data_IF_133646838270
#
_entry.id   IF_133646838270
#
_cell.length_a   1.000
_cell.length_b   1.000
_cell.length_c   1.000
_cell.angle_alpha   90.00
_cell.angle_beta   90.00
_cell.angle_gamma   90.00
#
_symmetry.space_group_name_H-M   'P 1'
#
loop_
_entity.id
_entity.type
_entity.pdbx_description
1 polymer ?
#
# COMPACT_ATOMS: atom_id res chain seq x y z
N UNK A 1 5.37 12.16 16.51
CA UNK A 1 5.66 11.28 16.19
C UNK A 1 6.86 10.73 16.82
N UNK A 2 7.45 9.16 17.20
CA UNK A 2 8.15 8.72 17.81
C UNK A 2 9.25 8.80 17.05
N UNK A 3 10.60 8.84 18.01
CA UNK A 3 11.95 8.67 16.99
C UNK A 3 12.07 7.43 15.97
N UNK A 4 12.80 7.59 14.76
CA UNK A 4 13.00 6.50 13.80
C UNK A 4 13.72 5.42 14.44
N UNK A 5 12.94 4.21 14.35
CA UNK A 5 13.99 3.21 14.93
C UNK A 5 15.04 2.24 14.01
N UNK A 6 16.34 2.56 14.17
CA UNK A 6 17.26 1.73 13.01
C UNK A 6 16.56 0.39 13.63
N UNK A 7 16.34 -0.56 12.25
CA UNK A 7 15.79 -1.99 12.51
C UNK A 7 16.94 -3.03 12.95
N UNK A 8 18.30 -2.43 12.24
CA UNK A 8 19.51 -3.07 12.97
C UNK A 8 19.80 -3.22 14.30
N UNK A 9 19.43 -2.09 15.26
CA UNK A 9 19.64 -2.21 17.21
C UNK A 9 18.64 -2.92 17.33
N UNK A 10 18.04 -3.80 16.95
CA UNK A 10 16.38 -4.41 17.77
C UNK A 10 17.12 -5.43 17.99
N UNK A 11 16.43 -6.16 18.66
CA UNK A 11 16.56 -7.96 19.03
C UNK A 11 15.55 -8.50 18.39
N UNK A 12 15.06 -8.12 17.40
CA UNK A 12 14.19 -9.10 16.41
C UNK A 12 15.19 -8.90 15.36
N UNK A 13 16.02 -7.99 15.12
CA UNK A 13 16.72 -8.10 13.46
C UNK A 13 18.75 -8.74 14.40
N UNK A 14 18.41 -9.25 15.08
CA UNK A 14 19.43 -10.09 15.77
C UNK A 14 19.21 -11.40 15.48
N UNK A 15 18.27 -11.77 15.84
CA UNK A 15 17.35 -12.72 15.78
C UNK A 15 16.96 -13.25 14.48
N UNK A 16 16.52 -12.18 13.37
CA UNK A 16 16.48 -12.60 12.09
C UNK A 16 17.86 -12.61 11.17
N UNK A 17 19.19 -12.46 12.12
CA UNK A 17 20.61 -12.54 11.96
C UNK A 17 21.21 -13.95 11.99
N UNK A 18 20.39 -14.23 12.96
CA UNK A 18 21.05 -15.60 13.40
C UNK A 18 20.31 -16.76 12.64
N UNK A 19 18.99 -16.55 12.51
CA UNK A 19 17.79 -17.33 11.72
C UNK A 19 18.13 -17.32 9.92
N UNK A 20 19.21 -16.38 9.30
CA UNK A 20 19.52 -16.27 8.22
C UNK A 20 20.98 -16.72 8.18
N UNK A 21 21.82 -16.64 9.18
CA UNK A 21 23.00 -17.46 9.55
C UNK A 21 22.85 -19.03 9.81
N UNK A 22 22.04 -19.35 9.97
CA UNK A 22 21.86 -20.94 10.13
C UNK A 22 21.26 -21.55 9.35
N UNK A 23 20.32 -20.73 8.02
CA UNK A 23 19.83 -21.27 7.27
C UNK A 23 20.09 -22.15 6.67
N UNK A 24 19.52 -23.50 6.10
CA UNK A 24 20.36 -23.96 4.95
C UNK A 24 19.04 -24.25 4.12
N UNK A 25 18.92 -23.44 3.15
CA UNK A 25 18.17 -23.73 2.01
C UNK A 25 17.82 -24.66 1.49
N UNK A 26 16.32 -25.47 1.85
CA UNK A 26 16.07 -26.56 1.08
C UNK A 26 14.67 -26.68 0.43
N UNK A 27 14.24 -25.18 -0.08
CA UNK A 27 12.60 -25.51 -0.86
C UNK A 27 11.45 -26.57 -0.93
N UNK A 28 12.39 -27.91 -2.01
CA UNK A 28 12.61 -28.77 -2.23
C UNK A 28 11.64 -29.69 -1.34
N UNK A 29 12.61 -29.94 -0.45
CA UNK A 29 12.62 -30.70 1.07
C UNK A 29 11.46 -30.07 1.34
N UNK A 30 11.70 -29.11 2.06
CA UNK A 30 10.73 -28.47 2.43
C UNK A 30 8.77 -28.56 2.10
N UNK A 31 8.82 -28.52 1.04
CA UNK A 31 7.59 -29.04 0.06
C UNK A 31 7.56 -30.39 0.55
N UNK A 32 8.36 -31.24 0.93
CA UNK A 32 7.89 -32.92 0.63
C UNK A 32 7.92 -33.30 1.97
N UNK A 33 8.26 -32.66 2.66
CA UNK A 33 7.97 -32.54 4.42
C UNK A 33 6.91 -31.86 4.98
N UNK A 34 6.52 -30.96 4.49
CA UNK A 34 5.41 -30.15 4.45
C UNK A 34 4.24 -30.18 2.94
N UNK A 35 3.09 -31.02 3.13
CA UNK A 35 2.41 -31.21 1.78
C UNK A 35 1.08 -30.10 1.57
N UNK A 36 1.15 -29.72 3.06
CA UNK A 36 0.55 -28.48 3.48
C UNK A 36 0.77 -27.00 3.17
N UNK A 37 2.03 -27.02 2.76
CA UNK A 37 2.94 -25.81 2.90
C UNK A 37 2.38 -24.31 2.01
N UNK A 38 2.12 -25.08 0.46
CA UNK A 38 1.35 -23.75 -0.22
C UNK A 38 0.06 -23.79 0.14
N UNK A 39 -0.97 -24.37 1.02
CA UNK A 39 -1.72 -23.42 1.98
C UNK A 39 -1.42 -22.26 2.72
N UNK A 40 -0.69 -23.31 3.74
CA UNK A 40 -0.36 -22.82 5.35
C UNK A 40 0.42 -21.10 4.78
N UNK A 41 1.38 -21.23 3.48
CA UNK A 41 1.92 -20.07 3.45
C UNK A 41 1.09 -18.81 2.44
N UNK A 42 -0.42 -19.32 2.19
CA UNK A 42 -1.04 -18.29 1.27
C UNK A 42 -1.96 -18.09 1.94
N UNK A 43 -2.15 -16.57 1.26
CA UNK A 43 -3.04 -15.80 2.06
C UNK A 43 -3.79 -15.12 0.90
N UNK A 44 -5.38 -15.03 1.54
CA UNK A 44 -6.38 -14.13 0.79
C UNK A 44 -7.16 -12.82 1.42
N UNK A 45 -6.99 -11.68 0.23
CA UNK A 45 -7.13 -10.50 0.89
C UNK A 45 -7.56 -9.56 -0.21
N UNK A 46 -9.32 -10.15 -0.21
CA UNK A 46 -10.51 -9.61 -1.22
C UNK A 46 -9.79 -10.63 -2.14
N UNK A 47 -10.23 -9.77 -3.43
CA UNK A 47 -9.66 -10.66 -4.90
C UNK A 47 -8.44 -11.24 -4.96
N UNK A 48 -7.51 -10.82 -4.16
CA UNK A 48 -6.09 -11.69 -3.87
C UNK A 48 -5.86 -12.62 -3.63
N UNK A 49 -4.75 -13.35 -3.84
CA UNK A 49 -4.04 -14.86 -4.00
C UNK A 49 -2.76 -14.48 -3.46
N UNK A 50 -2.86 -14.59 -2.49
CA UNK A 50 -0.93 -14.01 -2.59
C UNK A 50 -0.14 -15.29 -1.50
N UNK A 51 0.46 -16.16 -2.36
CA UNK A 51 1.81 -16.98 -2.39
C UNK A 51 2.77 -16.73 -1.57
N UNK A 52 3.01 -16.86 -0.64
CA UNK A 52 4.44 -16.48 0.08
C UNK A 52 4.92 -18.10 -0.14
N UNK A 53 4.62 -19.55 -0.23
CA UNK A 53 5.05 -20.96 0.18
C UNK A 53 6.79 -21.48 -0.74
N UNK A 54 7.00 -20.16 -1.53
CA UNK A 54 8.11 -20.75 -2.56
C UNK A 54 9.48 -19.29 -1.84
N UNK A 55 8.89 -18.81 -0.82
CA UNK A 55 9.95 -17.86 -0.63
C UNK A 55 10.89 -18.88 0.44
N UNK A 56 11.93 -18.37 0.66
CA UNK A 56 12.96 -18.74 2.03
C UNK A 56 12.85 -18.47 3.25
N UNK A 57 11.80 -19.75 3.67
CA UNK A 57 10.40 -18.68 4.55
C UNK A 57 9.97 -19.87 5.69
N UNK A 58 10.22 -20.25 6.76
CA UNK A 58 9.49 -20.97 7.64
C UNK A 58 8.94 -20.06 8.81
N UNK A 59 8.11 -20.77 9.77
CA UNK A 59 7.54 -20.55 10.88
C UNK A 59 8.44 -19.64 11.85
N UNK A 60 9.76 -19.92 11.95
CA UNK A 60 10.29 -18.94 12.51
C UNK A 60 10.68 -17.73 12.41
N UNK A 61 10.91 -17.89 10.58
CA UNK A 61 11.65 -17.46 10.19
C UNK A 61 10.06 -15.60 9.93
N UNK A 62 9.03 -16.73 9.60
CA UNK A 62 7.82 -15.64 9.31
C UNK A 62 7.61 -14.52 10.97
N UNK A 63 7.70 -15.31 11.60
CA UNK A 63 7.07 -14.79 13.15
C UNK A 63 8.25 -13.72 13.59
N UNK A 64 9.60 -13.83 13.16
CA UNK A 64 10.83 -13.11 13.25
C UNK A 64 10.38 -11.61 12.48
N UNK A 65 10.12 -11.90 11.33
CA UNK A 65 9.44 -10.64 9.98
C UNK A 65 8.58 -10.02 10.92
N UNK A 66 7.69 -10.82 11.33
CA UNK A 66 6.36 -10.02 12.49
C UNK A 66 6.59 -9.58 13.05
N UNK A 67 7.84 -9.85 14.11
CA UNK A 67 8.17 -9.26 15.28
C UNK A 67 9.23 -7.70 14.93
N UNK A 68 9.94 -7.78 13.80
CA UNK A 68 10.32 -6.55 13.76
C UNK A 68 9.58 -6.12 13.07
N UNK A 69 8.75 -5.98 12.40
CA UNK A 69 7.88 -5.01 11.78
C UNK A 69 7.16 -4.24 13.13
N UNK A 70 6.67 -5.04 14.38
CA UNK A 70 6.00 -4.51 15.99
C UNK A 70 7.23 -3.98 16.31
N UNK A 71 8.63 -4.55 16.10
CA UNK A 71 9.52 -3.59 16.73
C UNK A 71 9.92 -2.26 16.37
N UNK A 72 9.57 -2.10 15.07
CA UNK A 72 9.84 -0.86 14.60
C UNK A 72 8.91 0.55 14.53
N UNK A 73 7.45 -0.41 15.03
CA UNK A 73 6.21 0.09 15.28
C UNK A 73 5.55 1.00 13.54
N UNK A 74 5.62 -0.58 12.97
CA UNK A 74 5.14 -0.46 11.49
C UNK A 74 3.51 -0.29 11.53
N UNK A 75 2.97 -0.35 12.16
CA UNK A 75 1.36 -0.46 12.20
C UNK A 75 1.33 1.03 12.83
N UNK A 76 2.01 2.10 13.90
CA UNK A 76 1.79 2.93 14.00
C UNK A 76 1.89 4.08 12.66
N UNK A 77 2.77 3.56 12.54
CA UNK A 77 3.17 4.34 11.02
C UNK A 77 2.57 4.48 10.15
N UNK A 78 2.08 3.42 9.61
CA UNK A 78 0.61 2.78 9.19
C UNK A 78 -0.75 4.04 9.44
N UNK A 79 -0.86 4.01 10.88
CA UNK A 79 -1.85 4.47 11.25
C UNK A 79 -1.89 6.05 11.40
N UNK A 80 -1.01 6.99 11.34
CA UNK A 80 0.20 8.14 10.45
C UNK A 80 -0.34 8.35 9.51
N UNK A 81 0.20 7.81 8.82
CA UNK A 81 -0.11 7.82 7.34
C UNK A 81 -1.52 8.03 6.87
N UNK A 82 -2.71 7.07 7.37
CA UNK A 82 -4.12 7.04 7.14
C UNK A 82 -4.64 8.70 7.77
N UNK A 83 -4.63 8.30 8.84
CA UNK A 83 -4.90 9.87 10.08
C UNK A 83 -4.43 10.92 9.24
N UNK A 84 -3.05 11.30 8.34
CA UNK A 84 -2.80 12.56 7.58
C UNK A 84 -1.46 12.81 8.35
N UNK A 85 -1.13 12.73 9.22
CA UNK A 85 -0.17 13.16 10.25
C UNK A 85 1.01 13.28 9.30
N UNK A 86 1.94 14.22 9.14
CA UNK A 86 3.02 14.96 8.75
C UNK A 86 4.16 14.11 8.19
N UNK A 87 4.11 13.00 7.97
CA UNK A 87 5.21 11.72 7.72
C UNK A 87 6.17 12.19 6.54
N UNK A 88 5.83 12.96 5.72
CA UNK A 88 7.30 13.21 4.73
C UNK A 88 7.68 14.12 5.87
N UNK A 89 9.09 13.84 6.49
CA UNK A 89 9.42 14.77 7.63
C UNK A 89 10.51 15.77 6.86
N UNK A 90 10.79 15.36 5.47
CA UNK A 90 11.67 16.44 4.59
C UNK A 90 11.16 17.64 4.11
N UNK A 91 9.68 17.44 3.85
CA UNK A 91 8.93 18.32 3.07
C UNK A 91 7.67 18.82 4.11
N UNK A 92 7.57 18.50 5.01
CA UNK A 92 7.03 18.85 6.70
C UNK A 92 5.04 18.25 5.75
N UNK A 93 4.94 17.23 5.45
CA UNK A 93 3.71 17.36 4.51
C UNK A 93 3.33 15.60 4.82
N UNK A 94 1.81 15.76 5.03
CA UNK A 94 0.79 14.41 4.77
C UNK A 94 1.00 13.84 3.47
N UNK A 95 0.89 12.43 3.70
CA UNK A 95 0.95 11.65 3.27
C UNK A 95 -0.49 10.90 2.22
N UNK A 96 -1.17 10.99 2.04
CA UNK A 96 -2.52 11.01 1.57
C UNK A 96 -3.07 10.41 0.51
N UNK A 97 -2.03 9.55 -0.29
CA UNK A 97 -2.47 8.82 -1.50
C UNK A 97 -3.88 7.99 -1.34
N UNK A 98 -4.33 7.61 -0.09
CA UNK A 98 -5.16 6.81 0.66
C UNK A 98 -6.52 7.20 1.06
N UNK A 99 -6.68 9.14 0.68
CA UNK A 99 -7.55 9.62 0.70
C UNK A 99 -8.09 9.72 -0.55
N UNK A 100 -7.81 9.62 -1.86
CA UNK A 100 -8.11 9.60 -2.96
C UNK A 100 -9.24 8.55 -3.48
N UNK A 101 -9.23 7.57 -2.81
CA UNK A 101 -10.20 6.68 -3.16
C UNK A 101 -11.26 6.06 -1.84
N UNK A 102 -11.49 7.14 -0.82
CA UNK A 102 -12.06 6.70 0.35
C UNK A 102 -13.77 6.74 -0.27
N UNK A 103 -14.58 6.14 0.09
CA UNK A 103 -15.59 5.97 -0.11
C UNK A 103 -16.75 8.02 0.03
N UNK A 104 -17.59 7.82 -0.89
CA UNK A 104 -17.78 9.28 -0.92
C UNK A 104 -18.96 9.36 0.83
N UNK A 105 -19.16 10.48 1.26
CA UNK A 105 -19.42 10.34 2.05
C UNK A 105 -18.39 10.04 3.38
N UNK A 106 -17.46 9.73 3.36
CA UNK A 106 -16.48 9.41 4.36
C UNK A 106 -15.80 10.53 4.63
N UNK A 107 -15.20 10.42 5.84
CA UNK A 107 -14.41 12.07 6.11
C UNK A 107 -13.15 12.03 6.80
N UNK A 108 -11.97 12.88 6.06
CA UNK A 108 -10.59 13.39 6.69
C UNK A 108 -10.71 14.68 6.93
N UNK A 109 -10.29 15.17 8.39
CA UNK A 109 -9.97 16.83 8.16
C UNK A 109 -8.12 16.53 8.82
N UNK A 110 -7.91 17.41 7.56
CA UNK A 110 -6.14 17.87 8.04
C UNK A 110 -6.05 19.13 7.45
N UNK A 111 -5.46 20.16 8.63
CA UNK A 111 -5.66 21.41 8.93
C UNK A 111 -6.72 22.14 8.61
N UNK A 112 -7.88 21.88 9.39
CA UNK A 112 -8.88 22.35 9.46
C UNK A 112 -9.60 22.01 8.12
N UNK A 113 -9.32 21.11 7.17
CA UNK A 113 -10.07 20.70 5.82
C UNK A 113 -10.51 19.57 5.47
N UNK A 114 -11.76 19.07 5.28
CA UNK A 114 -12.38 17.97 4.78
C UNK A 114 -11.26 17.68 3.45
N UNK A 115 -10.21 16.83 3.55
CA UNK A 115 -9.54 16.15 1.94
C UNK A 115 -10.93 15.43 1.63
N UNK A 116 -11.52 14.37 1.72
CA UNK A 116 -12.16 13.42 0.82
C UNK A 116 -13.40 14.63 0.33
N UNK A 117 -14.02 15.12 1.07
CA UNK A 117 -14.82 16.28 0.04
C UNK A 117 -14.30 16.67 -0.69
N UNK A 118 -13.18 17.49 -0.59
CA UNK A 118 -12.40 18.08 -1.85
C UNK A 118 -11.87 17.38 -3.04
N UNK A 119 -11.71 16.10 -2.71
CA UNK A 119 -11.47 14.72 -3.67
C UNK A 119 -12.75 14.40 -4.01
N UNK A 120 -13.40 14.27 -3.91
CA UNK A 120 -15.04 14.11 -4.51
C UNK A 120 -15.91 15.05 -5.04
N UNK A 121 -15.18 16.26 -4.75
CA UNK A 121 -15.68 17.82 -5.67
C UNK A 121 -14.77 17.69 -7.28
N UNK A 122 -13.70 16.78 -6.93
CA UNK A 122 -12.75 16.96 -7.96
C UNK A 122 -13.22 15.90 -9.15
N UNK A 123 -13.40 14.64 -8.00
CA UNK A 123 -13.55 13.16 -8.56
C UNK A 123 -15.10 13.62 -9.64
N UNK A 124 -16.27 14.52 -9.25
CA UNK A 124 -17.40 14.58 -9.79
C UNK A 124 -16.62 15.53 -11.27
N UNK A 125 -16.07 16.59 -10.91
CA UNK A 125 -16.01 17.04 -12.38
C UNK A 125 -15.40 16.24 -12.80
N UNK A 126 -14.33 15.64 -12.92
CA UNK A 126 -13.47 14.45 -13.75
C UNK A 126 -14.42 13.60 -14.37
N UNK A 127 -15.46 13.44 -14.28
CA UNK A 127 -16.69 11.86 -14.00
C UNK A 127 -17.30 12.87 -15.06
N UNK A 128 -17.96 14.18 -15.17
CA UNK A 128 -19.04 14.96 -16.11
C UNK A 128 -17.99 15.28 -16.91
N UNK A 129 -16.48 15.72 -17.15
CA UNK A 129 -15.80 16.14 -18.42
C UNK A 129 -15.86 14.88 -18.98
N UNK A 130 -15.23 13.65 -18.29
CA UNK A 130 -15.28 12.32 -19.41
C UNK A 130 -16.44 11.60 -20.05
N UNK A 131 -17.76 11.92 -19.11
CA UNK A 131 -18.84 11.38 -19.69
C UNK A 131 -19.74 12.20 -20.97
N UNK A 132 -19.22 13.66 -20.89
CA UNK A 132 -19.34 14.55 -22.32
C UNK A 132 -18.70 13.98 -23.58
N UNK A 133 -17.36 13.97 -23.21
CA UNK A 133 -16.41 13.75 -24.02
C UNK A 133 -16.58 12.56 -24.55
N UNK A 134 -16.85 11.18 -24.11
CA UNK A 134 -17.50 9.76 -24.35
C UNK A 134 -18.41 10.04 -24.63
N UNK A 135 -19.44 10.43 -24.50
CA UNK A 135 -20.79 10.55 -25.42
C UNK A 135 -20.82 11.08 -26.42
N UNK A 136 -19.52 12.29 -26.77
CA UNK A 136 -19.61 13.00 -28.50
C UNK A 136 -20.27 14.45 -27.73
N UNK A 137 -20.78 14.25 -26.96
CA UNK A 137 -21.19 15.64 -26.63
C UNK A 137 -20.12 16.85 -26.80
N UNK A 138 -18.97 16.82 -25.78
CA UNK A 138 -17.73 17.80 -25.98
C UNK A 138 -17.16 16.97 -27.56
N UNK A 139 -17.56 18.87 -28.30
CA UNK A 139 -17.42 18.44 -29.78
C UNK A 139 -15.82 19.49 -30.04
N UNK A 140 -14.62 19.31 -30.79
CA UNK A 140 -13.74 20.29 -30.90
C UNK A 140 -14.27 21.40 -31.78
N UNK A 141 -13.02 22.70 -31.98
CA UNK A 141 -13.50 23.67 -33.14
C UNK A 141 -14.65 23.59 -34.11
N UNK A 142 -14.19 22.53 -35.10
CA UNK A 142 -15.38 21.77 -35.90
C UNK A 142 -16.47 21.18 -35.77
N UNK A 143 -16.68 21.20 -34.78
CA UNK A 143 -17.93 20.88 -34.22
C UNK A 143 -18.44 19.04 -34.05
N UNK A 144 -16.87 18.38 -34.65
CA UNK A 144 -16.36 16.98 -34.79
C UNK A 144 -16.56 16.22 -33.22
N UNK A 145 -17.00 14.96 -32.71
CA UNK A 145 -16.48 14.70 -31.32
C UNK A 145 -14.72 14.63 -31.48
N UNK A 146 -14.53 14.35 -30.02
CA UNK A 146 -13.70 13.99 -29.56
C UNK A 146 -13.13 12.19 -29.76
N UNK A 147 -12.07 12.08 -30.88
CA UNK A 147 -11.18 10.85 -31.21
C UNK A 147 -10.13 9.84 -30.76
N UNK A 148 -9.44 11.29 -30.16
CA UNK A 148 -8.03 10.99 -29.83
C UNK A 148 -7.86 11.81 -28.38
N UNK A 149 -7.05 10.84 -27.65
CA UNK A 149 -7.12 12.03 -26.12
C UNK A 149 -5.49 12.06 -25.95
N UNK A 150 -4.70 12.83 -25.69
CA UNK A 150 -3.32 13.01 -25.95
C UNK A 150 -2.96 13.46 -24.35
N UNK A 151 -2.56 12.49 -23.75
CA UNK A 151 -1.76 12.06 -22.17
C UNK A 151 0.17 13.13 -22.22
N UNK A 152 -0.03 14.16 -21.91
CA UNK A 152 1.48 14.70 -21.84
C UNK A 152 1.95 14.95 -20.28
N UNK A 153 2.97 13.69 -20.20
CA UNK A 153 3.40 14.26 -18.80
C UNK A 153 4.98 13.61 -18.93
N UNK A 154 5.36 14.11 -17.44
CA UNK A 154 6.76 13.22 -17.17
C UNK A 154 6.99 12.63 -16.16
#
# INVERSE_FOLDING_TARGET
MSALIDPTTTPAWAKLTDLAAALEPDLRGWFADDPGRAERFTFTAADLHVDLSKNLLDDAILAALVELGEAVGLEARRDAMYSGERINVTENRSVLHTALRRPKGDSLVVEGTDVVAQVHEVLDKVYAFANRVRSGEWKGVTGQPIRTVVNIGI
#
